data_IF_290599888401
#
_entry.id   IF_290599888401
#
_cell.length_a   1.000
_cell.length_b   1.000
_cell.length_c   1.000
_cell.angle_alpha   90.00
_cell.angle_beta   90.00
_cell.angle_gamma   90.00
#
_symmetry.space_group_name_H-M   'P 1'
#
loop_
_entity.id
_entity.type
_entity.pdbx_description
1 polymer ?
#
# COMPACT_ATOMS: atom_id res chain seq x y z
N UNK A 1 -4.29 -0.19 18.26
CA UNK A 1 -3.21 -0.30 19.45
C UNK A 1 -1.96 -1.25 19.08
N UNK A 2 -2.07 -2.51 19.14
CA UNK A 2 -1.48 -3.52 18.88
C UNK A 2 0.50 -2.81 18.07
N UNK A 3 -0.49 -2.42 16.93
CA UNK A 3 1.19 -1.64 16.00
C UNK A 3 1.98 -0.56 16.66
N UNK A 4 1.11 0.54 17.47
CA UNK A 4 1.65 1.72 18.40
C UNK A 4 2.31 1.13 19.63
N UNK A 5 1.62 -0.13 20.35
CA UNK A 5 2.58 -0.10 21.18
C UNK A 5 4.19 -0.97 20.69
N UNK A 6 4.15 -1.65 19.63
CA UNK A 6 5.34 -2.23 19.49
C UNK A 6 6.08 -0.86 18.73
N UNK A 7 5.70 -0.21 18.39
CA UNK A 7 6.59 1.54 17.73
C UNK A 7 7.05 2.05 19.29
N UNK A 8 6.30 1.75 20.28
CA UNK A 8 6.46 2.67 21.35
C UNK A 8 7.89 1.73 22.25
N UNK A 9 7.64 0.35 22.70
CA UNK A 9 8.50 -0.37 23.00
C UNK A 9 9.97 -0.25 22.32
N UNK A 10 9.75 -0.49 20.77
CA UNK A 10 10.90 -0.42 19.39
C UNK A 10 11.94 0.88 20.30
N UNK A 11 10.89 2.58 20.29
CA UNK A 11 11.41 3.41 20.24
C UNK A 11 12.12 3.63 21.67
N UNK A 12 11.51 3.03 23.02
CA UNK A 12 11.53 3.21 24.31
C UNK A 12 12.81 2.30 24.50
N UNK A 13 12.94 1.16 24.08
CA UNK A 13 14.60 0.46 23.42
C UNK A 13 15.43 1.02 22.93
N UNK A 14 15.37 1.96 22.06
CA UNK A 14 16.26 2.67 21.03
C UNK A 14 16.38 1.56 19.85
N UNK A 15 16.08 2.54 18.70
CA UNK A 15 15.95 2.18 17.50
C UNK A 15 17.58 1.81 17.54
N UNK A 16 17.58 0.49 16.90
CA UNK A 16 18.87 -0.51 16.32
C UNK A 16 19.10 -0.59 15.07
N UNK A 17 17.68 -0.57 13.85
CA UNK A 17 18.34 -0.39 12.74
C UNK A 17 18.03 1.37 12.21
N UNK A 18 19.18 2.05 11.49
CA UNK A 18 19.35 3.36 10.96
C UNK A 18 18.93 3.47 9.81
N UNK A 19 18.95 1.93 9.26
CA UNK A 19 18.30 2.35 7.55
C UNK A 19 17.05 1.44 7.31
N UNK A 20 15.86 2.21 6.91
CA UNK A 20 15.10 1.58 6.34
C UNK A 20 14.77 2.06 4.96
N UNK A 21 14.21 0.60 4.33
CA UNK A 21 13.72 0.26 2.94
C UNK A 21 12.00 0.65 3.18
N UNK A 22 11.50 1.97 2.15
CA UNK A 22 10.31 1.63 2.23
C UNK A 22 9.92 1.35 0.40
N UNK A 23 8.52 0.50 -0.02
CA UNK A 23 8.14 0.02 -0.65
C UNK A 23 7.16 0.19 -0.54
N UNK A 24 6.88 1.25 -1.34
CA UNK A 24 5.02 1.90 -1.22
C UNK A 24 4.18 2.16 -2.52
N UNK A 25 3.27 2.20 -2.14
CA UNK A 25 2.30 2.65 -3.69
C UNK A 25 1.29 3.61 -3.65
N UNK A 26 1.36 4.51 -4.43
CA UNK A 26 0.35 6.11 -4.07
C UNK A 26 -0.80 5.65 -5.52
N UNK A 27 -1.84 5.59 -4.54
CA UNK A 27 -3.09 5.18 -5.25
C UNK A 27 -3.96 6.50 -5.86
N UNK A 28 -4.76 6.13 -7.02
CA UNK A 28 -5.32 7.65 -7.92
C UNK A 28 -6.41 7.52 -8.25
N UNK A 29 -7.31 8.30 -8.53
CA UNK A 29 -7.99 7.93 -9.69
C UNK A 29 -8.54 9.60 -10.33
N UNK A 30 -8.61 9.54 -11.46
CA UNK A 30 -9.23 10.87 -12.00
C UNK A 30 -10.46 11.30 -11.89
N UNK A 31 -10.84 12.70 -11.40
CA UNK A 31 -11.70 12.85 -10.97
C UNK A 31 -11.96 13.61 -11.97
N UNK A 32 -13.74 13.67 -12.29
CA UNK A 32 -14.29 14.79 -12.99
C UNK A 32 -14.71 15.81 -12.05
N UNK A 33 -13.81 16.66 -11.80
CA UNK A 33 -14.17 17.94 -11.32
C UNK A 33 -15.05 19.19 -12.45
N UNK A 34 -15.26 20.17 -11.83
CA UNK A 34 -15.66 21.73 -12.57
C UNK A 34 -14.45 21.90 -13.77
N UNK A 35 -15.40 22.18 -14.88
CA UNK A 35 -14.98 22.44 -16.18
C UNK A 35 -14.43 21.44 -16.77
N UNK A 36 -14.69 20.31 -16.98
CA UNK A 36 -14.59 19.50 -17.93
C UNK A 36 -12.92 18.56 -17.58
N UNK A 37 -12.41 19.06 -16.95
CA UNK A 37 -10.80 18.87 -16.72
C UNK A 37 -10.64 17.87 -15.85
N UNK A 38 -10.30 16.50 -15.65
CA UNK A 38 -10.06 15.60 -14.96
C UNK A 38 -8.58 15.91 -13.57
N UNK A 39 -8.63 15.68 -12.67
CA UNK A 39 -7.50 16.18 -12.02
C UNK A 39 -7.68 14.72 -11.26
N UNK A 40 -6.30 14.57 -10.95
CA UNK A 40 -5.59 13.35 -9.81
C UNK A 40 -5.73 13.71 -8.47
N UNK A 41 -6.53 12.40 -8.16
CA UNK A 41 -6.60 12.57 -6.91
C UNK A 41 -6.34 11.33 -5.92
N UNK A 42 -5.64 11.58 -4.88
CA UNK A 42 -4.82 10.54 -4.18
C UNK A 42 -6.23 9.85 -3.62
N UNK A 43 -6.56 8.12 -3.64
CA UNK A 43 -7.47 7.57 -2.74
C UNK A 43 -6.60 7.61 -1.32
N UNK A 44 -5.37 6.33 -1.58
CA UNK A 44 -4.48 6.33 -0.64
C UNK A 44 -3.49 6.32 -0.89
N UNK A 45 -2.33 5.81 0.19
CA UNK A 45 -0.67 5.37 0.01
C UNK A 45 -0.59 4.02 0.72
N UNK A 46 -0.14 2.88 0.37
CA UNK A 46 0.02 1.75 0.88
C UNK A 46 1.24 1.68 0.94
N UNK A 47 1.52 1.60 2.55
CA UNK A 47 3.38 1.86 2.63
C UNK A 47 3.53 0.10 3.37
N UNK A 48 2.33 -1.05 3.67
CA UNK A 48 3.08 -2.48 3.67
C UNK A 48 2.58 -3.12 2.59
N UNK A 49 3.23 -3.97 2.65
CA UNK A 49 2.64 -5.10 1.70
C UNK A 49 2.20 -5.01 0.53
N UNK A 50 2.85 -3.53 -0.30
CA UNK A 50 2.16 -3.15 -1.35
C UNK A 50 2.58 -4.59 -3.10
N UNK A 51 1.47 -4.42 -3.16
CA UNK A 51 1.42 -6.10 -4.00
C UNK A 51 1.07 -5.84 -5.70
N UNK A 52 1.52 -6.43 -6.52
CA UNK A 52 1.16 -6.66 -7.65
C UNK A 52 2.16 -5.98 -8.69
N UNK A 53 3.16 -5.95 -8.04
CA UNK A 53 4.64 -5.38 -9.11
C UNK A 53 4.77 -6.46 -9.49
N UNK A 54 5.01 -7.45 -9.39
CA UNK A 54 5.38 -8.83 -10.03
C UNK A 54 4.58 -9.12 -11.58
N UNK A 55 3.04 -9.11 -10.97
CA UNK A 55 2.05 -9.47 -12.09
C UNK A 55 1.85 -7.98 -13.19
N UNK A 56 1.44 -6.94 -12.34
CA UNK A 56 1.07 -5.71 -13.06
C UNK A 56 2.62 -5.57 -14.12
N UNK A 57 3.47 -6.12 -14.04
CA UNK A 57 5.07 -5.43 -14.30
C UNK A 57 4.59 -6.54 -16.12
N UNK A 58 3.99 -7.53 -16.07
CA UNK A 58 3.69 -8.76 -17.53
C UNK A 58 2.38 -8.06 -18.24
N UNK A 59 1.41 -7.38 -17.43
CA UNK A 59 0.33 -6.81 -18.29
C UNK A 59 0.28 -6.22 -19.37
N UNK A 60 1.34 -5.10 -19.56
CA UNK A 60 1.95 -4.34 -20.54
C UNK A 60 2.07 -5.28 -21.59
N UNK A 61 2.56 -6.32 -21.78
CA UNK A 61 2.77 -7.44 -23.02
C UNK A 61 2.00 -8.45 -23.42
N UNK A 62 1.12 -8.16 -22.34
CA UNK A 62 -0.33 -9.22 -22.71
C UNK A 62 -0.72 -8.30 -23.91
N UNK A 63 -1.23 -7.12 -23.14
CA UNK A 63 -1.70 -5.95 -23.75
C UNK A 63 -1.64 -5.61 -25.41
N UNK A 64 0.37 -5.24 -25.05
CA UNK A 64 0.78 -4.91 -26.28
C UNK A 64 0.63 -6.29 -28.06
N UNK A 65 0.27 -7.66 -27.29
CA UNK A 65 0.28 -8.49 -27.62
C UNK A 65 -1.09 -8.63 -28.47
N UNK A 66 -2.00 -8.25 -27.84
CA UNK A 66 -3.93 -8.14 -28.05
C UNK A 66 -3.33 -7.13 -29.10
N UNK A 67 -3.49 -5.92 -28.98
CA UNK A 67 -2.79 -4.97 -30.55
C UNK A 67 -2.23 -5.68 -31.34
N UNK A 68 -0.98 -6.50 -31.11
CA UNK A 68 -0.29 -7.21 -32.24
C UNK A 68 -1.56 -8.11 -33.19
N UNK A 69 -2.41 -8.90 -32.72
CA UNK A 69 -3.14 -9.84 -33.00
C UNK A 69 -4.16 -9.25 -33.80
N UNK A 70 -4.05 -7.85 -33.31
CA UNK A 70 -5.75 -7.03 -33.99
C UNK A 70 -5.58 -6.34 -35.13
N UNK A 71 -3.79 -6.39 -35.70
CA UNK A 71 -3.34 -5.80 -36.52
C UNK A 71 -3.34 -4.32 -36.48
N UNK A 72 -3.07 -3.84 -34.98
CA UNK A 72 -2.66 -2.68 -34.89
C UNK A 72 -1.43 -2.22 -33.95
N UNK A 73 -0.40 -2.63 -34.67
CA UNK A 73 0.87 -2.05 -34.09
C UNK A 73 1.52 -0.66 -33.05
N UNK A 74 1.16 0.22 -34.11
CA UNK A 74 0.77 1.36 -33.39
C UNK A 74 -0.26 1.81 -31.87
N UNK A 75 -0.62 1.16 -32.17
CA UNK A 75 -1.74 1.02 -30.62
C UNK A 75 -0.39 0.04 -29.56
N UNK A 76 0.16 -1.04 -29.77
CA UNK A 76 0.85 -1.30 -29.35
C UNK A 76 2.17 -0.17 -28.49
N UNK A 77 2.14 0.57 -29.36
CA UNK A 77 3.58 1.09 -29.07
C UNK A 77 3.21 2.15 -27.96
N UNK A 78 1.71 2.45 -27.82
CA UNK A 78 1.16 3.31 -26.76
C UNK A 78 1.42 2.93 -25.24
N UNK A 79 1.53 1.48 -25.46
CA UNK A 79 1.23 1.01 -23.91
C UNK A 79 2.63 1.24 -23.07
N UNK A 80 2.69 1.85 -21.98
CA UNK A 80 4.00 2.11 -21.35
C UNK A 80 4.49 0.42 -21.08
N UNK A 81 5.88 0.18 -20.87
CA UNK A 81 6.73 -1.15 -20.26
C UNK A 81 6.42 -0.25 -18.85
N UNK A 82 6.49 -1.51 -18.03
CA UNK A 82 5.99 -1.60 -16.38
C UNK A 82 7.16 -2.04 -15.58
N UNK A 83 8.46 -1.19 -15.19
CA UNK A 83 9.52 -1.53 -14.67
C UNK A 83 9.52 -2.03 -13.20
N UNK A 84 8.20 -2.11 -12.78
CA UNK A 84 7.93 -1.86 -11.23
C UNK A 84 8.49 -3.46 -10.23
N UNK A 85 8.40 -4.39 -11.01
CA UNK A 85 9.66 -5.59 -10.29
C UNK A 85 11.52 -5.30 -10.76
N UNK A 86 11.62 -4.99 -11.22
CA UNK A 86 13.12 -4.80 -11.01
C UNK A 86 13.78 -3.79 -10.39
N UNK A 87 13.02 -2.08 -10.10
CA UNK A 87 13.12 -1.41 -9.63
C UNK A 87 12.87 -1.71 -7.73
N UNK A 88 11.48 -2.65 -7.77
CA UNK A 88 11.27 -3.14 -6.35
C UNK A 88 12.78 -4.17 -5.76
N UNK A 89 13.52 -5.38 -6.85
CA UNK A 89 14.06 -5.50 -6.85
C UNK A 89 15.62 -5.44 -6.26
N UNK A 90 15.78 -3.89 -6.98
CA UNK A 90 16.68 -3.26 -7.46
C UNK A 90 17.02 -2.81 -5.59
N UNK A 91 15.77 -1.88 -5.15
CA UNK A 91 15.76 -1.45 -3.92
C UNK A 91 15.94 -2.35 -2.47
N UNK A 92 15.51 -4.00 -2.80
CA UNK A 92 15.56 -4.39 -1.75
C UNK A 92 16.76 -4.96 -1.79
N UNK A 93 17.85 -5.61 -2.73
CA UNK A 93 18.78 -5.79 -3.05
C UNK A 93 20.26 -4.72 -2.46
N UNK A 94 19.48 -3.24 -2.96
CA UNK A 94 20.42 -1.73 -2.35
C UNK A 94 20.81 -1.83 -0.42
N UNK A 95 19.52 -2.27 -0.27
CA UNK A 95 19.11 -2.40 1.54
C UNK A 95 20.05 -3.57 1.77
N UNK A 96 19.87 -4.96 0.87
CA UNK A 96 20.81 -6.27 1.55
C UNK A 96 22.33 -6.11 1.51
N UNK A 97 23.23 -4.78 0.49
CA UNK A 97 24.26 -4.82 0.52
C UNK A 97 24.34 -3.12 1.66
N UNK A 98 23.55 -2.74 1.82
CA UNK A 98 23.89 -1.96 3.05
C UNK A 98 24.16 -2.47 4.35
N UNK A 99 23.35 -3.32 4.66
CA UNK A 99 23.30 -4.04 5.78
C UNK A 99 24.92 -4.49 5.91
N UNK A 100 25.56 -4.86 4.70
CA UNK A 100 26.86 -5.49 4.77
C UNK A 100 27.04 -6.71 5.23
N UNK A 101 26.35 -7.91 4.78
CA UNK A 101 26.72 -9.44 5.50
C UNK A 101 26.24 -9.85 3.59
N UNK A 102 27.15 -10.44 3.57
CA UNK A 102 27.39 -11.17 2.09
C UNK A 102 26.49 -12.58 2.24
N UNK A 103 26.64 -13.13 3.78
CA UNK A 103 26.10 -14.07 3.86
C UNK A 103 24.68 -14.28 4.83
N UNK A 104 24.48 -13.10 4.79
CA UNK A 104 22.86 -12.38 5.44
C UNK A 104 21.81 -12.93 4.37
N UNK A 105 20.43 -13.32 4.51
CA UNK A 105 19.21 -13.43 3.49
C UNK A 105 18.01 -12.93 3.70
N UNK A 106 17.71 -12.96 3.09
CA UNK A 106 16.21 -11.58 2.96
C UNK A 106 14.86 -12.16 3.38
N UNK A 107 14.20 -12.61 4.27
CA UNK A 107 12.80 -12.82 4.72
C UNK A 107 11.85 -12.46 4.34
N UNK A 108 11.28 -12.69 3.08
CA UNK A 108 10.11 -12.47 2.62
C UNK A 108 8.84 -12.67 3.87
N UNK A 109 8.06 -12.17 4.87
CA UNK A 109 7.28 -12.52 6.08
C UNK A 109 6.07 -12.44 4.97
N UNK A 110 5.21 -13.53 5.05
CA UNK A 110 4.09 -13.91 4.07
C UNK A 110 3.23 -14.77 5.24
N UNK A 111 1.87 -14.49 4.30
CA UNK A 111 0.72 -15.59 4.69
C UNK A 111 0.61 -16.76 4.52
N UNK A 112 -0.48 -17.39 5.43
CA UNK A 112 -0.71 -18.79 5.77
C UNK A 112 -0.74 -19.95 4.48
N UNK A 113 -1.31 -19.03 3.45
CA UNK A 113 -2.25 -19.20 2.67
C UNK A 113 -2.38 -18.22 1.38
N UNK A 114 -1.12 -17.92 0.83
CA UNK A 114 -0.77 -16.71 -0.15
C UNK A 114 -1.56 -17.16 -1.81
N UNK A 115 -2.50 -16.66 -1.59
CA UNK A 115 -3.65 -16.75 -3.49
C UNK A 115 -2.59 -15.96 -4.21
N UNK A 116 -1.99 -14.93 -3.90
CA UNK A 116 -1.09 -13.99 -5.03
C UNK A 116 0.25 -14.55 -4.60
N UNK A 117 0.83 -15.68 -4.34
CA UNK A 117 2.16 -16.22 -3.99
C UNK A 117 2.81 -15.99 -5.69
N UNK A 118 2.05 -15.99 -6.52
CA UNK A 118 3.00 -15.70 -7.97
C UNK A 118 3.63 -14.29 -8.26
N UNK A 119 2.97 -13.80 -7.75
CA UNK A 119 3.28 -12.02 -7.76
C UNK A 119 4.49 -11.82 -6.78
N UNK A 120 4.44 -12.56 -5.29
CA UNK A 120 5.35 -12.34 -4.77
C UNK A 120 6.72 -13.45 -4.86
N UNK A 121 7.13 -14.72 -5.98
CA UNK A 121 7.80 -15.14 -6.43
C UNK A 121 8.61 -14.66 -7.66
N UNK A 122 8.05 -14.08 -8.57
CA UNK A 122 8.42 -12.65 -9.83
C UNK A 122 9.42 -11.94 -8.94
N UNK A 123 9.32 -11.56 -7.45
CA UNK A 123 10.39 -10.45 -6.68
C UNK A 123 11.65 -11.68 -6.47
N UNK A 124 11.55 -13.06 -6.05
CA UNK A 124 12.10 -13.63 -5.81
C UNK A 124 13.27 -14.15 -6.77
N UNK A 125 12.45 -14.29 -7.63
CA UNK A 125 13.34 -14.86 -9.20
C UNK A 125 14.13 -13.38 -9.61
N UNK A 126 13.78 -12.32 -9.00
CA UNK A 126 14.55 -11.23 -9.72
C UNK A 126 15.65 -11.05 -8.31
N UNK A 127 15.34 -11.28 -7.15
CA UNK A 127 16.98 -11.45 -6.36
C UNK A 127 17.48 -12.74 -6.33
N UNK A 128 16.82 -13.97 -6.77
CA UNK A 128 17.94 -15.31 -7.10
C UNK A 128 18.83 -15.09 -8.26
N UNK A 129 18.22 -14.23 -9.21
CA UNK A 129 19.47 -14.07 -10.36
C UNK A 129 20.43 -12.91 -9.92
N UNK A 130 20.34 -12.18 -8.81
CA UNK A 130 21.20 -11.84 -8.29
C UNK A 130 22.48 -12.51 -7.55
N UNK A 131 21.89 -13.67 -6.94
CA UNK A 131 22.69 -14.48 -5.78
C UNK A 131 22.19 -13.57 -4.16
N UNK A 132 21.21 -13.08 -4.92
CA UNK A 132 20.47 -13.18 -3.02
C UNK A 132 19.33 -13.91 -2.50
N UNK A 133 19.98 -15.13 -1.38
CA UNK A 133 19.05 -15.71 -0.81
C UNK A 133 18.03 -15.29 -0.49
N UNK A 134 16.62 -15.65 -0.50
CA UNK A 134 15.20 -15.74 0.01
C UNK A 134 14.68 -16.54 1.17
N UNK A 135 14.46 -16.43 1.74
CA UNK A 135 13.59 -17.60 2.79
C UNK A 135 11.82 -16.40 3.42
N UNK A 136 10.81 -17.86 3.11
CA UNK A 136 9.73 -17.40 3.70
C UNK A 136 9.30 -17.77 4.65
N UNK A 137 8.58 -16.74 5.75
CA UNK A 137 8.15 -17.32 6.71
C UNK A 137 6.81 -16.81 7.42
N UNK A 138 6.01 -17.18 8.19
CA UNK A 138 5.16 -16.65 8.74
C UNK A 138 5.70 -16.31 9.84
N UNK A 139 5.11 -14.64 10.66
CA UNK A 139 5.21 -14.57 12.38
C UNK A 139 5.54 -15.03 13.20
N UNK A 140 4.50 -16.13 13.20
CA UNK A 140 4.39 -17.12 14.29
C UNK A 140 6.00 -18.05 14.36
N UNK A 141 6.18 -18.69 12.87
CA UNK A 141 7.99 -19.04 12.96
C UNK A 141 8.63 -18.20 13.14
N UNK A 142 8.82 -16.92 12.84
CA UNK A 142 9.95 -15.96 13.26
C UNK A 142 9.97 -15.72 14.72
N UNK A 143 8.61 -15.78 15.52
CA UNK A 143 8.89 -16.23 16.78
C UNK A 143 9.38 -17.24 17.09
N UNK A 144 9.08 -17.75 17.05
CA UNK A 144 9.22 -19.93 17.40
C UNK A 144 11.23 -20.07 17.00
N UNK A 145 10.88 -19.62 16.30
CA UNK A 145 12.88 -20.13 15.58
C UNK A 145 13.79 -19.16 15.03
N UNK A 146 13.77 -17.65 15.75
CA UNK A 146 13.79 -16.35 15.38
C UNK A 146 14.62 -16.01 16.52
N UNK A 147 16.35 -16.08 16.71
CA UNK A 147 16.70 -15.42 17.47
C UNK A 147 17.37 -14.19 17.66
N UNK A 148 18.02 -13.47 18.45
CA UNK A 148 18.65 -12.24 18.17
C UNK A 148 20.02 -12.96 18.62
N UNK A 149 20.69 -12.00 18.34
CA UNK A 149 22.33 -11.95 19.78
C UNK A 149 22.63 -10.82 20.13
N UNK A 150 23.44 -11.02 21.03
CA UNK A 150 24.27 -10.03 21.81
C UNK A 150 24.19 -8.26 21.15
N UNK A 151 24.52 -8.25 19.56
CA UNK A 151 24.28 -7.24 18.59
C UNK A 151 22.82 -7.02 18.10
N UNK A 152 21.98 -7.59 18.75
CA UNK A 152 20.25 -7.80 17.94
C UNK A 152 20.55 -8.17 16.50
N UNK A 153 21.25 -8.84 16.09
CA UNK A 153 21.12 -9.68 14.42
C UNK A 153 20.28 -10.61 14.69
N UNK A 154 19.42 -10.50 13.82
CA UNK A 154 18.42 -11.59 13.58
C UNK A 154 18.75 -12.60 12.92
N UNK A 155 18.92 -13.70 13.87
CA UNK A 155 19.08 -15.30 13.16
C UNK A 155 17.63 -16.07 12.95
N UNK A 156 17.47 -16.47 11.78
CA UNK A 156 16.63 -17.68 11.78
C UNK A 156 16.49 -18.77 11.03
N UNK A 157 16.66 -20.20 11.44
CA UNK A 157 17.10 -21.07 11.37
C UNK A 157 18.64 -21.23 11.24
N UNK A 158 19.44 -20.59 11.64
CA UNK A 158 20.90 -20.29 11.75
C UNK A 158 21.15 -19.47 10.71
N UNK A 159 20.02 -18.75 9.71
CA UNK A 159 20.74 -17.50 8.66
C UNK A 159 20.54 -16.23 9.69
N UNK A 160 21.61 -15.00 9.57
CA UNK A 160 21.75 -13.90 9.06
C UNK A 160 20.44 -13.26 8.70
N UNK A 161 19.30 -12.48 8.89
CA UNK A 161 18.94 -11.51 8.50
C UNK A 161 19.44 -10.42 8.03
N UNK A 162 19.28 -9.87 7.05
CA UNK A 162 19.71 -8.26 6.65
C UNK A 162 18.61 -7.69 6.04
N UNK A 163 17.41 -8.50 5.77
CA UNK A 163 16.09 -7.54 5.04
C UNK A 163 15.07 -8.49 5.48
N UNK A 164 13.55 -7.81 6.11
CA UNK A 164 12.52 -8.56 6.59
C UNK A 164 11.86 -7.50 5.56
N UNK A 165 11.08 -8.54 4.85
CA UNK A 165 10.47 -7.73 3.37
C UNK A 165 8.58 -8.38 3.69
N UNK A 166 8.16 -7.24 4.39
CA UNK A 166 6.21 -7.51 4.75
C UNK A 166 5.45 -7.72 3.63
N UNK A 167 5.22 -9.28 3.23
CA UNK A 167 3.61 -9.31 2.68
C UNK A 167 2.35 -9.77 3.08
N UNK A 168 2.76 -9.54 4.73
CA UNK A 168 1.38 -9.79 5.51
C UNK A 168 1.73 -9.02 6.63
N UNK A 169 0.92 -8.92 7.55
CA UNK A 169 0.67 -7.85 8.99
C UNK A 169 0.54 -7.03 8.83
N UNK A 170 -0.94 -6.45 7.81
CA UNK A 170 -1.37 -5.62 7.83
C UNK A 170 -2.50 -5.36 7.70
N UNK A 171 -3.19 -6.80 8.16
CA UNK A 171 -4.72 -6.52 8.64
C UNK A 171 -4.76 -7.18 10.41
N UNK A 172 -5.69 -7.39 10.79
CA UNK A 172 -5.72 -7.91 12.55
C UNK A 172 -5.64 -9.40 12.25
N UNK A 173 -6.30 -10.46 10.93
CA UNK A 173 -6.62 -11.65 10.99
C UNK A 173 -5.06 -12.35 10.51
N UNK A 174 -4.16 -11.34 10.36
CA UNK A 174 -2.67 -11.84 10.26
C UNK A 174 -1.80 -12.25 11.21
N UNK A 175 -2.49 -11.95 12.20
CA UNK A 175 -2.26 -11.70 13.82
C UNK A 175 -3.03 -12.57 14.49
N UNK A 176 -3.28 -13.94 14.28
CA UNK A 176 -4.23 -14.75 14.50
C UNK A 176 -3.81 -14.88 16.61
N UNK A 177 -2.95 -14.82 16.87
CA UNK A 177 -1.92 -15.50 17.93
C UNK A 177 -1.44 -14.42 18.55
N UNK A 178 -0.99 -14.58 20.30
CA UNK A 178 0.37 -13.74 20.43
C UNK A 178 1.53 -13.89 20.49
N UNK A 179 1.74 -14.71 19.69
CA UNK A 179 3.37 -15.65 18.46
C UNK A 179 3.63 -14.82 17.42
N UNK A 180 2.01 -14.22 16.81
CA UNK A 180 2.20 -13.59 15.79
C UNK A 180 3.28 -12.26 15.84
N UNK A 181 2.18 -11.45 17.19
CA UNK A 181 2.62 -10.31 17.57
C UNK A 181 4.14 -10.36 18.40
N UNK A 182 4.39 -11.28 19.09
CA UNK A 182 5.67 -11.11 19.43
C UNK A 182 6.73 -11.46 18.47
N UNK A 183 6.75 -12.46 16.93
CA UNK A 183 7.09 -12.08 16.20
C UNK A 183 7.48 -10.95 15.55
N UNK A 184 6.37 -10.05 14.78
CA UNK A 184 6.44 -8.95 14.62
C UNK A 184 7.47 -8.12 15.73
N UNK A 185 7.04 -7.66 16.29
CA UNK A 185 8.03 -7.28 17.83
C UNK A 185 9.26 -7.87 17.81
N UNK A 186 9.88 -8.69 17.30
CA UNK A 186 11.26 -9.94 17.62
C UNK A 186 11.60 -8.72 16.07
N UNK A 187 10.84 -9.15 14.78
CA UNK A 187 11.91 -8.07 13.83
C UNK A 187 12.14 -7.46 13.88
N UNK A 188 10.95 -6.34 15.02
CA UNK A 188 11.13 -4.61 14.41
C UNK A 188 12.29 -4.10 15.87
N UNK A 189 12.76 -4.97 16.51
CA UNK A 189 13.83 -4.90 17.89
C UNK A 189 14.93 -5.00 17.19
N UNK A 190 14.56 -6.24 16.07
CA UNK A 190 16.21 -6.57 15.24
C UNK A 190 16.89 -5.43 14.45
N UNK A 191 18.27 -5.82 14.06
CA UNK A 191 19.10 -5.16 13.23
C UNK A 191 18.87 -5.74 11.71
N UNK A 192 18.16 -6.11 11.67
CA UNK A 192 17.17 -6.37 9.84
C UNK A 192 16.54 -5.28 9.12
N UNK A 193 17.36 -5.05 8.39
CA UNK A 193 15.60 -3.40 7.47
C UNK A 193 14.92 -4.13 7.56
N UNK A 194 13.66 -3.44 7.87
CA UNK A 194 12.73 -3.98 8.08
C UNK A 194 12.14 -2.98 6.47
N UNK A 195 11.02 -3.71 5.78
CA UNK A 195 10.32 -3.19 4.63
C UNK A 195 8.18 -3.52 4.77
N UNK A 196 8.06 -2.70 4.89
CA UNK A 196 8.23 -1.36 6.40
C UNK A 196 8.34 -2.03 7.30
N UNK A 197 9.32 -0.49 8.09
CA UNK A 197 9.26 -0.93 9.78
C UNK A 197 8.57 -0.19 10.40
N UNK A 198 7.63 -0.38 11.57
CA UNK A 198 6.82 0.13 12.27
C UNK A 198 5.49 1.61 12.44
N UNK A 199 7.19 2.22 12.20
CA UNK A 199 6.61 3.61 12.33
C UNK A 199 6.22 3.97 10.29
N UNK A 200 7.43 3.36 9.78
CA UNK A 200 6.34 3.62 8.41
C UNK A 200 4.98 2.89 7.89
N UNK A 201 5.23 1.87 8.30
CA UNK A 201 3.41 1.07 8.91
C UNK A 201 2.16 2.25 9.16
N UNK A 202 2.74 2.53 10.47
CA UNK A 202 1.83 3.75 10.78
C UNK A 202 1.60 5.18 10.01
N UNK A 203 2.39 5.09 9.15
CA UNK A 203 2.28 6.05 8.31
C UNK A 203 1.33 6.09 7.08
N UNK A 204 1.17 4.86 6.50
CA UNK A 204 0.29 4.44 5.67
C UNK A 204 -1.33 4.46 6.51
N UNK A 205 -1.36 4.30 7.72
CA UNK A 205 -3.24 4.86 8.03
C UNK A 205 -3.86 5.83 7.52
N UNK A 206 -4.87 5.79 7.73
CA UNK A 206 -6.15 6.42 6.60
C UNK A 206 -6.34 7.74 7.83
N UNK A 207 -6.21 7.57 8.83
CA UNK A 207 -5.79 8.23 10.07
C UNK A 207 -4.74 9.33 9.75
N UNK A 208 -3.46 9.02 9.44
CA UNK A 208 -1.96 9.96 8.99
C UNK A 208 -2.51 10.57 7.40
N UNK A 209 -3.32 9.89 6.73
CA UNK A 209 -3.42 10.48 5.55
C UNK A 209 -4.47 11.97 5.70
N UNK A 210 -5.69 11.27 6.19
CA UNK A 210 -6.61 12.68 6.86
C UNK A 210 -6.30 13.85 7.57
N UNK A 211 -4.72 13.66 8.70
CA UNK A 211 -4.26 14.47 9.42
C UNK A 211 -3.25 15.57 8.44
N UNK A 212 -2.79 14.66 7.42
CA UNK A 212 -1.79 15.59 6.43
C UNK A 212 -2.51 15.91 5.96
N UNK A 213 -3.56 16.58 5.84
CA UNK A 213 -4.53 17.20 4.69
C UNK A 213 -5.36 18.81 5.45
N UNK A 214 -4.67 18.60 6.98
CA UNK A 214 -5.22 19.53 7.73
C UNK A 214 -3.94 20.80 7.52
N UNK A 215 -4.26 22.56 7.06
CA UNK A 215 -3.45 23.30 7.12
C UNK A 215 -2.36 23.57 7.91
N UNK A 216 -0.92 23.66 7.39
CA UNK A 216 0.05 23.62 8.03
C UNK A 216 1.32 22.18 8.54
N UNK A 217 0.11 21.25 8.10
CA UNK A 217 0.39 19.93 8.61
C UNK A 217 1.62 19.45 7.90
N UNK A 218 1.39 19.19 6.17
CA UNK A 218 2.20 18.83 5.01
C UNK A 218 3.61 20.00 5.65
N UNK A 219 3.56 21.06 5.36
CA UNK A 219 4.71 22.61 5.47
C UNK A 219 5.76 22.58 6.85
N UNK A 220 4.76 20.84 8.00
CA UNK A 220 6.03 20.65 9.21
C UNK A 220 6.54 19.56 8.50
N UNK A 221 6.46 18.85 7.71
CA UNK A 221 7.17 17.93 7.49
C UNK A 221 8.37 18.10 5.87
N UNK A 222 7.60 18.88 4.72
CA UNK A 222 8.47 19.60 3.91
C UNK A 222 8.40 20.93 4.08
N UNK A 223 8.75 21.79 5.15
CA UNK A 223 9.10 22.78 5.21
C UNK A 223 10.20 23.75 4.10
N UNK A 224 11.15 22.73 3.52
CA UNK A 224 12.15 22.87 2.07
C UNK A 224 11.71 22.76 1.15
N UNK A 225 10.20 22.53 1.29
CA UNK A 225 10.26 22.05 -0.31
C UNK A 225 8.86 22.65 -0.73
N UNK A 226 8.25 24.24 -0.69
CA UNK A 226 7.37 24.34 -0.90
C UNK A 226 6.43 23.89 -2.27
N UNK A 227 7.19 24.08 -3.22
CA UNK A 227 6.80 23.22 -4.84
C UNK A 227 6.47 22.08 -4.25
N UNK A 228 6.87 20.86 -3.26
CA UNK A 228 6.47 19.75 -3.13
C UNK A 228 4.90 19.71 -2.34
N UNK A 229 5.01 20.70 -1.56
CA UNK A 229 3.61 20.71 -0.70
C UNK A 229 2.23 20.94 -1.83
N UNK A 230 2.64 21.86 -2.54
CA UNK A 230 1.41 22.10 -3.82
C UNK A 230 1.04 21.02 -4.23
N UNK A 231 2.25 19.94 -4.93
CA UNK A 231 2.40 19.00 -5.85
C UNK A 231 1.06 18.25 -5.35
N UNK A 232 1.73 17.41 -3.64
CA UNK A 232 0.81 16.77 -3.20
C UNK A 232 -0.35 17.03 -2.59
N UNK A 233 -0.77 18.51 -2.09
CA UNK A 233 -1.99 19.27 -1.76
C UNK A 233 -3.00 19.23 -2.65
N UNK A 234 -2.24 19.41 -4.24
CA UNK A 234 -3.34 19.45 -5.33
C UNK A 234 -3.95 17.55 -5.67
N UNK A 235 -3.59 16.72 -4.98
CA UNK A 235 -3.92 15.21 -4.94
C UNK A 235 -5.08 15.11 -3.86
N UNK A 236 -5.16 15.92 -2.96
CA UNK A 236 -5.93 15.48 -1.82
C UNK A 236 -7.85 16.09 -2.37
N UNK A 237 -8.33 15.01 -1.03
CA UNK A 237 -9.97 15.52 -1.39
C UNK A 237 -10.28 15.39 0.16
N UNK A 238 -11.25 16.26 0.15
CA UNK A 238 -12.13 16.54 1.49
C UNK A 238 -11.88 14.99 2.62
N UNK A 239 -10.56 15.17 3.21
CA UNK A 239 -10.42 13.93 4.12
C UNK A 239 -10.97 14.59 5.75
N UNK A 240 -11.67 14.68 6.39
CA UNK A 240 -12.20 14.72 7.72
C UNK A 240 -11.96 13.74 9.24
N UNK A 241 -12.20 14.30 9.86
CA UNK A 241 -11.96 13.91 11.69
C UNK A 241 -13.19 13.44 11.83
N UNK A 242 -13.43 12.62 12.31
CA UNK A 242 -14.51 12.04 13.15
C UNK A 242 -14.62 12.27 14.35
N UNK A 243 -13.20 13.11 15.30
CA UNK A 243 -12.88 12.73 16.78
C UNK A 243 -14.06 13.75 17.66
N UNK A 244 -13.98 13.39 18.80
CA UNK A 244 -15.27 14.01 19.77
C UNK A 244 -14.81 15.75 19.77
N UNK A 245 -15.90 16.28 19.49
CA UNK A 245 -15.62 17.55 19.67
C UNK A 245 -16.84 18.53 18.37
N UNK A 246 -16.43 19.74 18.32
CA UNK A 246 -17.50 20.49 17.38
C UNK A 246 -17.33 20.45 15.98
N UNK A 247 -16.34 19.97 15.52
CA UNK A 247 -15.34 19.62 14.15
C UNK A 247 -16.01 18.41 13.45
N UNK A 248 -16.19 17.38 14.70
CA UNK A 248 -16.63 15.78 14.39
C UNK A 248 -18.11 15.72 14.41
N UNK A 249 -18.42 16.37 15.01
CA UNK A 249 -20.28 16.96 15.20
C UNK A 249 -20.74 17.02 13.97
N UNK A 250 -20.08 18.52 13.07
CA UNK A 250 -20.63 18.79 11.93
C UNK A 250 -19.90 18.00 11.11
N UNK A 251 -18.56 17.27 11.06
CA UNK A 251 -18.58 15.96 9.96
C UNK A 251 -19.58 14.65 9.54
N UNK A 252 -19.74 14.47 11.09
CA UNK A 252 -21.38 13.63 11.10
C UNK A 252 -22.68 14.05 10.92
N UNK A 253 -23.18 15.56 10.62
CA UNK A 253 -23.92 15.78 10.66
C UNK A 253 -23.98 15.78 8.79
N UNK A 254 -23.06 16.38 8.27
CA UNK A 254 -22.54 16.74 6.88
C UNK A 254 -22.50 15.20 6.27
N UNK A 255 -22.26 13.87 6.87
CA UNK A 255 -21.91 12.79 6.03
C UNK A 255 -23.55 12.11 6.21
N UNK A 256 -24.14 12.18 7.21
CA UNK A 256 -25.75 12.10 7.39
C UNK A 256 -26.50 12.48 6.27
N UNK A 257 -26.26 13.79 6.14
CA UNK A 257 -27.39 14.59 5.06
C UNK A 257 -27.27 14.05 3.88
N UNK A 258 -25.55 14.21 3.30
CA UNK A 258 -25.37 13.90 2.02
C UNK A 258 -24.73 12.54 1.93
N UNK A 259 -24.81 11.37 2.26
CA UNK A 259 -24.34 9.95 2.58
C UNK A 259 -23.81 9.57 1.20
N UNK A 260 -24.24 9.78 -0.08
CA UNK A 260 -23.43 9.61 -1.52
C UNK A 260 -22.51 10.24 -1.95
N UNK A 261 -22.13 11.32 -1.52
CA UNK A 261 -21.04 11.99 -1.11
C UNK A 261 -19.73 11.44 -0.77
N UNK A 262 -19.81 10.48 0.41
CA UNK A 262 -18.43 10.36 0.94
C UNK A 262 -17.96 8.80 1.25
N UNK A 263 -17.14 8.36 1.69
CA UNK A 263 -16.38 7.41 2.02
C UNK A 263 -16.53 7.07 3.24
N UNK A 264 -16.72 6.20 4.41
CA UNK A 264 -16.27 6.13 5.60
C UNK A 264 -15.41 5.13 5.46
N UNK A 265 -13.81 5.42 5.66
CA UNK A 265 -13.19 3.95 6.49
C UNK A 265 -12.27 4.04 7.41
N UNK A 266 -12.43 2.80 7.74
CA UNK A 266 -11.65 2.29 9.22
C UNK A 266 -10.07 2.62 8.76
N UNK A 267 -9.60 2.24 10.04
CA UNK A 267 -7.68 1.98 10.00
C UNK A 267 -7.72 0.36 9.28
N UNK A 268 -7.80 0.07 8.17
CA UNK A 268 -7.62 -1.46 7.94
C UNK A 268 -7.11 -0.81 6.19
N UNK A 269 -6.14 -2.13 6.12
CA UNK A 269 -5.87 -1.96 4.59
C UNK A 269 -6.20 -3.51 3.78
N UNK A 270 -6.10 -3.69 2.50
CA UNK A 270 -6.17 -4.64 1.47
C UNK A 270 -7.63 -4.65 1.06
N UNK A 271 -8.60 -3.67 1.05
CA UNK A 271 -9.33 -3.45 0.24
C UNK A 271 -10.86 -4.52 0.82
N UNK A 272 -12.12 -4.00 0.91
CA UNK A 272 -13.50 -4.69 1.52
C UNK A 272 -13.69 -3.78 2.79
N UNK A 273 -13.47 -3.00 3.49
CA UNK A 273 -13.71 -2.49 4.62
C UNK A 273 -14.26 -0.88 4.91
N UNK A 274 -14.35 -0.20 3.43
CA UNK A 274 -15.04 0.78 3.27
C UNK A 274 -16.93 0.77 3.01
N UNK A 275 -17.42 1.64 3.88
CA UNK A 275 -18.74 1.68 3.75
C UNK A 275 -19.41 3.01 3.17
N UNK A 276 -20.26 3.23 2.62
CA UNK A 276 -20.76 3.67 1.21
C UNK A 276 -22.31 3.99 1.27
N UNK A 277 -22.93 5.27 0.91
CA UNK A 277 -24.32 5.56 0.99
C UNK A 277 -25.39 5.42 2.30
N UNK A 278 -26.32 4.10 2.12
CA UNK A 278 -27.10 3.85 3.45
C UNK A 278 -26.44 3.09 4.22
N UNK A 279 -25.14 1.79 4.29
CA UNK A 279 -24.62 1.41 4.60
C UNK A 279 -23.84 2.30 5.96
N UNK A 280 -22.86 3.40 5.08
CA UNK A 280 -22.09 4.62 5.89
C UNK A 280 -23.04 5.41 6.63
N UNK A 281 -24.80 5.66 6.26
CA UNK A 281 -25.31 6.69 7.34
C UNK A 281 -25.53 5.52 8.63
N UNK A 282 -26.11 4.04 8.17
CA UNK A 282 -26.58 3.16 9.48
C UNK A 282 -25.50 3.19 10.49
N UNK A 283 -24.31 2.86 10.14
CA UNK A 283 -22.64 2.72 10.58
C UNK A 283 -22.28 4.16 11.63
N UNK A 284 -22.77 5.79 11.10
CA UNK A 284 -22.03 6.88 11.71
C UNK A 284 -23.70 6.92 12.49
N UNK A 285 -25.08 6.25 12.21
CA UNK A 285 -26.12 6.34 13.43
C UNK A 285 -25.63 5.49 14.74
N UNK A 286 -25.08 4.45 14.69
CA UNK A 286 -24.53 4.00 15.82
C UNK A 286 -23.30 4.52 16.32
N UNK A 287 -22.72 5.01 15.63
CA UNK A 287 -21.18 5.57 16.03
C UNK A 287 -21.36 6.71 16.86
N UNK A 288 -22.27 7.57 16.36
CA UNK A 288 -22.83 9.08 16.78
C UNK A 288 -22.05 9.67 18.10
N UNK A 289 -22.44 8.54 18.86
CA UNK A 289 -22.26 9.11 20.65
C UNK A 289 -21.18 7.94 20.89
N UNK A 290 -20.51 7.57 20.36
CA UNK A 290 -19.64 6.24 20.58
C UNK A 290 -18.20 6.98 20.49
N UNK A 291 -17.09 6.97 21.58
CA UNK A 291 -15.69 6.90 21.07
C UNK A 291 -15.16 6.42 20.13
N UNK A 292 -15.48 5.39 19.82
CA UNK A 292 -15.56 4.18 18.42
C UNK A 292 -15.73 5.09 17.14
N UNK A 293 -16.12 6.41 16.67
CA UNK A 293 -16.48 6.97 15.93
C UNK A 293 -14.59 7.65 15.41
N UNK A 294 -13.68 8.02 16.32
CA UNK A 294 -12.30 7.88 16.16
C UNK A 294 -11.69 6.90 15.59
N UNK A 295 -12.61 5.62 15.57
CA UNK A 295 -11.77 4.48 14.62
C UNK A 295 -11.63 4.53 12.92
N UNK A 296 -12.54 5.54 12.46
CA UNK A 296 -12.64 5.75 10.96
C UNK A 296 -12.48 7.66 10.92
N UNK A 297 -12.29 7.53 9.44
CA UNK A 297 -12.13 8.82 8.59
C UNK A 297 -13.37 9.08 7.51
N UNK A 298 -14.04 10.12 7.65
CA UNK A 298 -14.78 10.49 6.00
C UNK A 298 -13.49 10.98 5.22
N UNK A 299 -13.93 10.43 3.88
CA UNK A 299 -13.26 10.65 2.61
C UNK A 299 -14.41 11.12 1.49
N UNK A 300 -14.09 12.64 1.25
CA UNK A 300 -15.08 12.90 -0.02
C UNK A 300 -14.78 11.83 -1.42
N UNK A 301 -15.79 11.38 -1.81
CA UNK A 301 -16.03 10.06 -2.35
C UNK A 301 -15.79 10.70 -4.04
N UNK A 302 -14.39 10.55 -4.70
CA UNK A 302 -13.76 10.61 -5.83
C UNK A 302 -14.95 10.66 -6.69
N UNK A 303 -15.56 10.66 -8.01
CA UNK A 303 -15.99 10.73 -9.51
C UNK A 303 -15.18 10.31 -10.11
N UNK A 304 -15.05 9.25 -10.52
CA UNK A 304 -14.14 8.63 -11.24
C UNK A 304 -14.67 8.98 -13.08
N UNK A 305 -13.64 9.42 -13.70
CA UNK A 305 -14.10 9.35 -15.49
C UNK A 305 -14.66 7.60 -15.60
N UNK A 306 -15.70 7.27 -16.25
CA UNK A 306 -16.10 6.10 -16.68
C UNK A 306 -15.26 5.33 -18.25
N UNK A 307 -14.74 4.28 -18.19
CA UNK A 307 -14.51 3.67 -19.54
C UNK A 307 -15.30 3.08 -19.62
N UNK A 308 -15.31 1.95 -20.90
CA UNK A 308 -15.64 0.89 -21.17
C UNK A 308 -15.02 0.24 -21.87
N UNK A 309 -14.87 -1.36 -21.10
CA UNK A 309 -13.61 -2.18 -21.28
C UNK A 309 -14.37 -3.46 -21.24
N UNK A 310 -13.30 -4.83 -21.56
CA UNK A 310 -13.41 -6.00 -21.26
C UNK A 310 -13.03 -6.77 -19.71
N UNK A 311 -14.03 -6.48 -19.04
CA UNK A 311 -13.24 -7.39 -17.77
C UNK A 311 -13.37 -9.27 -17.72
N UNK A 312 -12.25 -9.46 -18.00
CA UNK A 312 -11.58 -11.24 -18.11
C UNK A 312 -11.25 -11.89 -16.95
N UNK A 313 -12.71 -12.47 -16.04
CA UNK A 313 -11.79 -13.30 -14.75
C UNK A 313 -12.20 -14.87 -15.27
N UNK A 314 -10.97 -15.70 -14.58
CA UNK A 314 -11.41 -16.91 -14.79
C UNK A 314 -13.26 -17.89 -14.91
N UNK A 315 -13.42 -18.31 -15.54
CA UNK A 315 -14.78 -19.31 -16.18
C UNK A 315 -15.64 -18.24 -16.09
N UNK A 316 -15.64 -17.20 -16.46
CA UNK A 316 -16.47 -15.90 -16.65
C UNK A 316 -16.11 -15.69 -18.17
N UNK A 317 -17.57 -15.56 -19.17
CA UNK A 317 -17.37 -15.17 -20.03
C UNK A 317 -17.32 -13.24 -20.37
N UNK A 318 -15.98 -13.07 -20.98
CA UNK A 318 -16.14 -11.57 -21.09
C UNK A 318 -17.32 -10.72 -21.51
N UNK A 319 -17.54 -9.74 -20.42
CA UNK A 319 -18.65 -8.81 -20.62
C UNK A 319 -18.15 -7.60 -20.92
N UNK A 320 -18.71 -6.56 -22.27
CA UNK A 320 -18.27 -5.45 -22.42
C UNK A 320 -19.07 -4.62 -21.07
N UNK A 321 -18.48 -4.06 -20.34
CA UNK A 321 -18.95 -3.32 -19.06
C UNK A 321 -18.47 -2.14 -18.70
N UNK A 322 -19.48 -0.83 -18.54
CA UNK A 322 -18.30 0.35 -18.19
C UNK A 322 -17.59 0.14 -16.41
N UNK A 323 -16.51 0.78 -16.69
CA UNK A 323 -15.38 0.41 -15.61
C UNK A 323 -15.02 1.83 -15.18
N UNK A 324 -14.17 1.58 -13.97
CA UNK A 324 -13.46 2.75 -13.29
C UNK A 324 -12.09 2.23 -13.04
N UNK A 325 -10.89 3.04 -13.27
CA UNK A 325 -9.19 3.01 -12.99
C UNK A 325 -9.28 3.34 -11.95
N UNK A 326 -8.02 3.08 -11.21
CA UNK A 326 -7.66 3.27 -10.44
C UNK A 326 -5.84 2.89 -10.38
N UNK A 327 -5.17 4.31 -10.83
CA UNK A 327 -3.62 4.54 -10.92
C UNK A 327 -2.58 4.48 -9.85
N UNK A 328 -2.11 2.98 -9.62
CA UNK A 328 -1.06 2.83 -8.51
C UNK A 328 0.12 3.60 -9.19
N UNK A 329 1.17 4.38 -8.68
CA UNK A 329 2.20 4.38 -8.42
C UNK A 329 3.42 3.69 -7.34
N UNK A 330 4.19 3.06 -7.90
CA UNK A 330 5.31 2.61 -6.73
C UNK A 330 6.21 3.57 -6.70
N UNK A 331 6.54 3.77 -5.46
CA UNK A 331 7.75 4.43 -4.82
C UNK A 331 8.65 3.46 -4.41
N UNK A 332 10.06 3.35 -4.02
CA UNK A 332 11.17 2.84 -3.67
C UNK A 332 11.99 4.44 -3.06
N UNK A 333 12.23 3.99 -1.80
CA UNK A 333 13.54 4.81 -0.91
C UNK A 333 13.79 4.38 -0.05
N UNK A 334 15.10 4.72 -0.07
CA UNK A 334 16.06 3.79 1.18
C UNK A 334 16.14 5.23 2.30
N UNK A 335 16.43 5.23 3.39
CA UNK A 335 17.21 6.21 4.40
C UNK A 335 17.71 5.56 5.09
N UNK A 336 19.27 6.40 5.42
CA UNK A 336 19.85 5.96 6.31
C UNK A 336 20.42 6.92 7.10
N UNK A 337 20.12 7.03 8.72
CA UNK A 337 20.27 8.04 9.28
C UNK A 337 19.37 9.22 9.40
N UNK A 338 18.32 9.13 9.01
CA UNK A 338 17.71 10.55 8.45
C UNK A 338 17.90 10.81 6.80
N UNK A 339 19.08 10.75 6.49
CA UNK A 339 18.97 10.66 4.73
C UNK A 339 18.57 10.18 3.97
N UNK A 340 18.33 10.71 2.97
CA UNK A 340 17.66 9.92 1.68
C UNK A 340 18.77 9.49 1.03
N UNK A 341 18.92 8.19 0.59
CA UNK A 341 19.78 7.73 -0.33
C UNK A 341 19.62 7.00 -1.50
N UNK A 342 17.79 6.76 -1.74
CA UNK A 342 17.32 6.42 -2.86
C UNK A 342 15.69 7.63 -3.04
N UNK A 343 15.57 7.37 -3.35
CA UNK A 343 14.23 7.85 -3.65
C UNK A 343 13.42 7.75 -5.09
N UNK A 344 12.80 7.22 -5.59
CA UNK A 344 12.67 6.74 -6.70
C UNK A 344 11.66 6.17 -7.46
N UNK A 345 10.94 7.07 -8.08
CA UNK A 345 9.56 6.74 -9.13
C UNK A 345 9.69 5.26 -10.03
N UNK A 346 8.81 4.23 -9.37
CA UNK A 346 9.76 2.91 -9.68
C UNK A 346 8.17 2.26 -10.51
N UNK A 347 8.15 2.35 -11.03
CA UNK A 347 6.63 1.69 -12.09
C UNK A 347 5.57 2.21 -11.78
N UNK A 348 4.61 1.62 -12.15
CA UNK A 348 2.84 1.88 -11.96
C UNK A 348 2.02 0.69 -11.68
N UNK A 349 1.02 0.80 -11.25
CA UNK A 349 -0.22 -0.20 -11.45
C UNK A 349 -1.34 -0.23 -11.91
N UNK A 350 -2.03 0.06 -12.96
CA UNK A 350 -3.42 -0.32 -13.46
C UNK A 350 -4.53 -1.23 -12.20
N UNK A 351 -5.51 -0.68 -11.97
CA UNK A 351 -6.33 -1.26 -11.44
C UNK A 351 -7.35 -1.05 -11.99
N UNK A 352 -8.56 -1.78 -12.90
CA UNK A 352 -9.82 -1.56 -13.21
C UNK A 352 -10.98 -2.37 -12.71
N UNK A 353 -11.90 -1.55 -12.40
CA UNK A 353 -13.61 -2.64 -12.06
C UNK A 353 -14.64 -2.29 -12.25
N UNK A 354 -15.59 -2.92 -12.50
CA UNK A 354 -16.98 -2.26 -12.81
C UNK A 354 -17.26 -1.33 -12.16
N UNK A 355 -18.41 -0.27 -12.73
CA UNK A 355 -18.94 0.71 -11.62
C UNK A 355 -20.07 0.24 -10.78
N UNK A 356 -20.57 -1.08 -10.86
CA UNK A 356 -21.27 -1.58 -10.52
C UNK A 356 -20.96 -1.41 -8.84
N UNK A 357 -19.52 -1.44 -8.55
CA UNK A 357 -18.92 -2.05 -7.38
C UNK A 357 -17.85 -0.54 -6.84
N UNK A 358 -19.07 -0.47 -5.49
CA UNK A 358 -18.59 0.48 -4.65
C UNK A 358 -16.77 0.38 -4.00
N UNK A 359 -16.93 -0.60 -3.86
CA UNK A 359 -15.33 -1.26 -3.24
C UNK A 359 -14.44 -1.53 -4.32
N UNK A 360 -13.43 -1.89 -4.25
CA UNK A 360 -12.09 -2.29 -4.97
C UNK A 360 -11.30 -3.11 -5.05
N UNK A 361 -10.46 -3.81 -5.33
CA UNK A 361 -9.22 -4.40 -4.78
C UNK A 361 -9.10 -6.61 -5.83
N UNK A 362 -8.29 -6.56 -6.65
CA UNK A 362 -7.96 -7.49 -7.50
C UNK A 362 -8.02 -8.97 -6.31
N UNK A 363 -7.37 -8.62 -5.46
CA UNK A 363 -7.15 -9.71 -4.21
C UNK A 363 -8.70 -10.10 -3.32
N UNK A 364 -9.31 -9.26 -3.68
CA UNK A 364 -10.92 -9.07 -2.92
C UNK A 364 -11.73 -9.80 -4.26
N UNK A 365 -11.21 -10.09 -5.45
CA UNK A 365 -11.66 -10.31 -6.76
C UNK A 365 -12.76 -9.34 -7.33
N UNK A 366 -12.73 -7.78 -7.29
CA UNK A 366 -13.75 -7.04 -7.46
C UNK A 366 -13.22 -6.84 -8.83
N UNK A 367 -11.71 -6.31 -8.59
CA UNK A 367 -11.15 -5.26 -9.92
C UNK A 367 -9.95 -6.45 -10.67
N UNK A 368 -9.31 -6.26 -11.97
CA UNK A 368 -8.94 -6.84 -12.81
C UNK A 368 -7.72 -5.44 -12.70
N UNK A 369 -6.07 -6.48 -13.10
CA UNK A 369 -5.13 -5.66 -13.32
C UNK A 369 -5.38 -4.94 -15.05
N UNK A 370 -4.42 -4.34 -15.44
CA UNK A 370 -4.79 -2.98 -16.47
C UNK A 370 -3.20 -2.67 -16.33
N UNK A 371 -3.16 -2.03 -17.43
CA UNK A 371 -1.87 -0.97 -17.85
C UNK A 371 -2.66 0.63 -18.77
N UNK A 372 -2.01 1.36 -18.42
CA UNK A 372 -2.32 2.72 -18.66
C UNK A 372 -2.01 2.71 -20.38
N UNK A 373 -3.10 3.37 -21.02
CA UNK A 373 -2.76 3.43 -22.72
C UNK A 373 -2.93 4.96 -22.19
N UNK A 374 -2.05 6.12 -23.09
CA UNK A 374 -1.56 7.17 -23.26
C UNK A 374 -2.50 7.58 -24.21
N UNK A 375 -3.36 9.16 -23.39
CA UNK A 375 -4.08 9.88 -24.87
C UNK A 375 -3.91 10.95 -25.45
#
# INVERSE_FOLDING_TARGET
>A
AHLFEIYKSVRDEGIRQNIILGINRSDYMFHNGQNDKPTLKQIEINTIAASFAGLGSRIPDIHRHVFQVWGKPEEAAKILKCEAIYRIADGIAKAWRMYGSEKAVIVFVVENVARNIFDQRCLEMELWRRNITVLRRKTEEIYQRGILDTDRKLFIDGYEVAVAYLRTGYGPDDYPSLEDWNGRLLLERSRAIKCPDIATHLVGTKKVQQELTRPGVLEKFLYDNPEAVERIRATFVGLYSFDEGEEGDKVVAMAMAEPEHFVLKPQREGGGNNSFGEELKQLLGSLKDSPERSAYILMEKVTPLPVVNYLVHPGVPPKLTECVTELGIFGVYIRRCGNMVINDCSGHLLRTKSTEFADGGVTAGVAVLDSPYLV
#
